data_IF_524575449785
#
_entry.id   IF_524575449785
#
_cell.length_a   1.000
_cell.length_b   1.000
_cell.length_c   1.000
_cell.angle_alpha   90.00
_cell.angle_beta   90.00
_cell.angle_gamma   90.00
#
_symmetry.space_group_name_H-M   'P 1'
#
loop_
_entity.id
_entity.type
_entity.pdbx_description
1 polymer ?
#
# COMPACT_ATOMS: atom_id res chain seq x y z
N UNK A 1 15.41 11.32 -2.56
CA UNK A 1 13.93 10.64 -1.73
C UNK A 1 13.99 11.16 -0.87
N UNK A 2 13.64 12.41 -0.06
CA UNK A 2 13.69 12.90 1.30
C UNK A 2 12.82 11.91 2.23
N UNK A 3 13.54 11.60 3.42
CA UNK A 3 12.91 10.84 4.55
C UNK A 3 11.31 11.34 5.00
N UNK A 4 11.00 12.33 4.19
CA UNK A 4 9.81 13.20 4.66
C UNK A 4 8.62 12.10 3.69
N UNK A 5 8.68 11.64 2.62
CA UNK A 5 8.11 11.24 2.20
C UNK A 5 7.73 9.38 2.03
N UNK A 6 8.93 8.78 3.32
CA UNK A 6 8.94 7.72 3.54
C UNK A 6 7.76 6.62 4.14
N UNK A 7 7.06 7.99 5.22
CA UNK A 7 5.75 8.18 6.41
C UNK A 7 5.04 8.98 5.91
N UNK A 8 3.59 8.16 6.09
CA UNK A 8 2.30 8.44 6.22
C UNK A 8 2.25 9.23 7.47
N UNK A 9 1.70 10.33 7.67
CA UNK A 9 0.86 10.70 8.96
C UNK A 9 0.32 10.02 9.88
N UNK A 10 0.27 9.37 10.86
CA UNK A 10 -0.28 8.69 11.98
C UNK A 10 -0.23 7.35 11.57
N UNK A 11 0.89 6.94 10.52
CA UNK A 11 1.01 5.43 10.15
C UNK A 11 2.22 5.28 10.51
N UNK A 12 2.48 3.37 11.03
CA UNK A 12 3.70 3.47 11.97
C UNK A 12 4.71 2.94 11.18
N UNK A 13 4.32 2.50 9.95
CA UNK A 13 5.09 1.67 9.41
C UNK A 13 5.62 3.10 7.87
N UNK A 14 6.70 2.48 7.64
CA UNK A 14 7.54 3.10 6.26
C UNK A 14 6.89 2.58 5.26
N UNK A 15 6.89 3.52 3.96
CA UNK A 15 6.48 2.67 2.79
C UNK A 15 7.32 2.01 2.28
N UNK A 16 8.82 1.95 2.56
CA UNK A 16 9.30 0.58 1.92
C UNK A 16 9.22 -0.94 2.65
N UNK A 17 8.41 -0.85 3.95
CA UNK A 17 8.30 -1.97 4.48
C UNK A 17 7.18 -2.76 4.30
N UNK A 18 6.38 -1.86 3.23
CA UNK A 18 4.73 -2.62 2.77
C UNK A 18 5.04 -3.22 1.26
N UNK A 19 4.37 -4.49 1.35
CA UNK A 19 5.02 -4.99 -0.28
C UNK A 19 2.99 -4.47 -0.86
N UNK A 20 2.06 -4.92 -0.29
CA UNK A 20 0.70 -5.13 -1.15
C UNK A 20 -0.18 -4.39 0.18
N UNK A 21 -1.79 -4.04 -0.51
CA UNK A 21 -2.64 -3.96 0.11
C UNK A 21 -4.00 -3.62 -0.52
N UNK A 22 -5.09 -3.85 0.57
CA UNK A 22 -6.33 -3.58 -0.10
C UNK A 22 -7.19 -2.76 0.50
N UNK A 23 -8.00 -2.21 0.07
CA UNK A 23 -8.99 -1.29 0.57
C UNK A 23 -10.38 -1.64 0.60
N UNK A 24 -11.05 -1.63 1.40
CA UNK A 24 -12.54 -2.01 1.66
C UNK A 24 -13.40 -1.21 2.83
N UNK A 25 -14.63 -0.58 2.55
CA UNK A 25 -15.29 0.38 3.50
C UNK A 25 -14.41 1.53 3.95
N UNK A 26 -13.51 1.90 3.70
CA UNK A 26 -13.02 2.81 3.87
C UNK A 26 -11.52 2.57 5.18
N UNK A 27 -11.42 0.84 5.02
CA UNK A 27 -10.32 0.04 6.05
C UNK A 27 -9.40 -0.18 5.31
N UNK A 28 -7.91 -0.36 5.66
CA UNK A 28 -7.01 -0.50 4.33
C UNK A 28 -6.36 -1.55 5.19
N UNK A 29 -6.30 -3.18 4.35
CA UNK A 29 -5.62 -3.81 4.63
C UNK A 29 -4.36 -4.25 4.17
N UNK A 30 -3.65 -3.85 4.94
CA UNK A 30 -1.86 -4.07 4.12
C UNK A 30 -0.78 -5.12 4.79
N UNK A 31 -0.17 -5.55 3.59
CA UNK A 31 0.26 -6.41 3.84
C UNK A 31 2.16 -6.01 4.45
N UNK A 32 2.93 -6.02 5.11
CA UNK A 32 4.41 -5.72 5.00
C UNK A 32 5.07 -7.19 4.80
N UNK A 33 6.33 -6.14 4.15
CA UNK A 33 7.17 -7.14 3.67
C UNK A 33 7.96 -8.59 4.53
N UNK A 34 7.60 -8.18 6.20
CA UNK A 34 7.71 -8.77 7.08
C UNK A 34 6.67 -10.41 6.79
N UNK A 35 6.06 -9.98 6.31
CA UNK A 35 4.59 -11.29 6.01
C UNK A 35 3.64 -10.61 7.19
N UNK A 36 4.21 -9.79 8.21
CA UNK A 36 2.78 -9.26 9.38
C UNK A 36 1.10 -8.67 8.21
N UNK A 37 0.18 -8.72 8.80
CA UNK A 37 -0.45 -7.89 8.36
C UNK A 37 -1.13 -7.00 9.11
N UNK A 38 -1.39 -5.79 8.83
CA UNK A 38 -1.71 -4.58 9.84
C UNK A 38 -3.23 -4.08 9.03
N UNK A 39 -4.54 -3.58 9.69
CA UNK A 39 -5.16 -2.87 9.32
C UNK A 39 -5.06 -1.30 10.01
N UNK A 40 -5.49 -0.75 8.54
CA UNK A 40 -5.06 0.86 8.63
C UNK A 40 -6.22 1.49 8.76
N UNK A 41 -7.31 2.57 9.02
CA UNK A 41 -8.32 3.52 8.95
C UNK A 41 -7.99 4.75 8.59
N UNK A 42 -7.46 5.07 7.71
CA UNK A 42 -6.73 6.62 7.57
C UNK A 42 -8.21 7.75 7.45
N UNK A 43 -8.14 8.98 8.18
CA UNK A 43 -9.07 9.87 8.34
C UNK A 43 -9.26 10.56 7.00
N UNK A 44 -8.01 10.48 5.97
CA UNK A 44 -8.43 10.49 4.30
C UNK A 44 -7.88 10.04 3.64
N UNK A 45 -9.25 8.38 3.07
CA UNK A 45 -8.86 7.52 2.28
C UNK A 45 -8.02 7.81 0.80
N UNK A 46 -8.84 9.12 0.23
CA UNK A 46 -8.36 9.06 -0.96
C UNK A 46 -6.60 9.65 -1.15
N UNK A 47 -6.20 10.47 0.17
CA UNK A 47 -4.89 10.90 0.67
C UNK A 47 -4.22 9.41 0.65
N UNK A 48 -4.77 8.47 1.16
CA UNK A 48 -4.01 7.56 2.02
C UNK A 48 -3.31 6.51 0.25
N UNK A 49 -4.44 6.62 -0.10
CA UNK A 49 -4.49 5.85 -1.61
C UNK A 49 -3.19 5.85 -2.50
N UNK A 50 -3.35 7.79 -2.36
CA UNK A 50 -2.70 7.79 -3.47
C UNK A 50 -1.49 8.29 -3.15
N UNK A 51 -0.75 8.36 -1.87
CA UNK A 51 0.37 7.88 -1.09
C UNK A 51 1.17 6.44 -1.52
N UNK A 52 -0.25 5.55 -1.29
CA UNK A 52 0.36 4.02 -1.70
C UNK A 52 0.31 4.07 -2.64
N UNK A 53 0.18 4.52 -4.01
CA UNK A 53 0.31 4.46 -5.20
C UNK A 53 1.52 4.96 -5.88
N UNK A 54 1.85 6.31 -5.49
CA UNK A 54 2.74 7.11 -5.28
C UNK A 54 4.14 6.25 -4.87
N UNK A 55 4.41 5.71 -4.00
CA UNK A 55 5.05 4.75 -3.65
C UNK A 55 5.63 3.15 -3.90
N UNK A 56 4.36 3.04 -5.28
CA UNK A 56 4.38 1.93 -5.98
C UNK A 56 3.68 0.40 -5.18
N UNK A 57 3.35 0.35 -4.59
CA UNK A 57 2.88 -0.22 -3.10
C UNK A 57 1.42 -1.07 -3.89
N UNK A 58 1.83 -2.37 -3.90
CA UNK A 58 0.83 -3.21 -5.26
C UNK A 58 -0.72 -3.45 -4.18
N UNK A 59 -2.33 -2.72 -4.98
CA UNK A 59 -2.95 -3.32 -4.86
C UNK A 59 -3.78 -4.27 -5.39
N UNK A 60 -4.40 -5.35 -4.61
CA UNK A 60 -4.03 -6.23 -4.01
C UNK A 60 -5.76 -6.71 -5.30
N UNK A 61 -6.72 -5.51 -5.24
CA UNK A 61 -7.97 -5.43 -5.72
C UNK A 61 -7.63 -5.56 -7.23
N UNK A 62 -6.85 -4.34 -7.96
CA UNK A 62 -6.44 -4.21 -8.96
C UNK A 62 -5.25 -5.61 -9.54
N UNK A 63 -4.48 -5.85 -9.11
CA UNK A 63 -3.78 -6.94 -9.46
C UNK A 63 -4.17 -8.38 -9.46
N UNK A 64 -5.39 -8.85 -10.20
CA UNK A 64 -5.34 -10.36 -10.51
C UNK A 64 -4.79 -11.14 -9.83
N UNK A 65 -2.93 -11.03 -9.94
CA UNK A 65 -2.14 -11.92 -9.53
C UNK A 65 -2.01 -12.68 -11.22
N UNK A 66 -2.19 -12.11 -12.32
CA UNK A 66 -1.72 -12.69 -13.33
C UNK A 66 -0.79 -11.91 -13.60
N UNK A 67 0.20 -12.53 -13.93
CA UNK A 67 1.65 -12.22 -14.47
C UNK A 67 1.44 -12.43 -16.42
N UNK A 68 1.24 -11.03 -17.01
CA UNK A 68 0.93 -10.92 -17.77
C UNK A 68 2.21 -11.73 -18.69
N UNK A 69 2.56 -12.52 -19.05
CA UNK A 69 3.76 -12.83 -19.74
C UNK A 69 3.82 -12.60 -21.05
N UNK A 70 5.14 -11.46 -21.00
CA UNK A 70 5.05 -10.62 -22.56
C UNK A 70 5.62 -12.20 -23.54
N UNK A 71 4.72 -12.23 -23.96
CA UNK A 71 5.28 -12.81 -25.51
C UNK A 71 6.53 -11.99 -26.59
N UNK A 72 7.69 -12.49 -26.14
CA UNK A 72 8.92 -11.45 -27.27
C UNK A 72 9.28 -12.60 -28.74
#
# INVERSE_FOLDING_TARGET
>A
MTIKDMYYHDFAHAAHELSAYIASLGIFIISLRSGRVVSYTPADTNDFALWLSAHHIRDISKDNGIRRKKHY
#
